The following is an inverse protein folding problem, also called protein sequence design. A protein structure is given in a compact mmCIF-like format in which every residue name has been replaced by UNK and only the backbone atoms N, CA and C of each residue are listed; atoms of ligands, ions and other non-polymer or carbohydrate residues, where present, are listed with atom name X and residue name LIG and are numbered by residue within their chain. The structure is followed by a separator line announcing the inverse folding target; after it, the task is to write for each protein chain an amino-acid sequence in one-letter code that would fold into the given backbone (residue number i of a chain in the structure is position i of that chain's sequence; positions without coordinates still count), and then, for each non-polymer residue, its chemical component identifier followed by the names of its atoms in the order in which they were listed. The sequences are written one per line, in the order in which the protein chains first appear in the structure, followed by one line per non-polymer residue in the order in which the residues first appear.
data_IF_377966309067
#
_entry.id   IF_377966309067
#
_cell.length_a   1.000
_cell.length_b   1.000
_cell.length_c   1.000
_cell.angle_alpha   90.00
_cell.angle_beta   90.00
_cell.angle_gamma   90.00
#
_symmetry.space_group_name_H-M   'P 1'
#
loop_
_entity.id
_entity.type
_entity.pdbx_description
1 polymer ?
#
# COMPACT_ATOMS: atom_id res chain seq x y z
N UNK A 1 -24.81 15.94 16.40
CA UNK A 1 -23.60 14.73 16.48
C UNK A 1 -22.40 14.66 15.62
N UNK A 2 -21.23 14.87 16.21
CA UNK A 2 -20.19 14.68 15.36
C UNK A 2 -19.98 13.18 15.08
N UNK A 3 -19.84 13.22 13.65
CA UNK A 3 -19.63 11.51 13.05
C UNK A 3 -18.46 11.08 13.48
N UNK A 4 -18.11 10.36 14.67
CA UNK A 4 -17.48 10.23 15.13
C UNK A 4 -16.16 9.00 13.75
N UNK A 5 -15.28 9.33 13.50
CA UNK A 5 -14.37 9.17 11.87
C UNK A 5 -13.64 8.11 12.50
N UNK A 6 -13.80 6.75 12.87
CA UNK A 6 -12.98 6.04 12.74
C UNK A 6 -12.49 5.43 11.06
N UNK A 7 -11.04 5.55 11.51
CA UNK A 7 -10.00 5.04 10.61
C UNK A 7 -10.89 4.10 9.50
N UNK A 8 -12.05 3.41 10.15
CA UNK A 8 -12.92 2.49 9.30
C UNK A 8 -14.10 3.00 9.07
N UNK A 9 -13.99 3.72 8.11
CA UNK A 9 -15.17 4.68 7.54
C UNK A 9 -16.93 3.44 7.52
N UNK A 10 -17.53 3.38 8.54
CA UNK A 10 -18.91 3.00 8.10
C UNK A 10 -19.08 2.52 6.55
N UNK A 11 -18.79 1.47 6.10
CA UNK A 11 -18.90 0.79 4.61
C UNK A 11 -20.09 1.63 4.32
N UNK A 12 -19.83 2.14 3.00
CA UNK A 12 -21.33 2.43 2.29
C UNK A 12 -22.07 1.03 1.83
N UNK A 13 -22.77 0.40 2.77
CA UNK A 13 -23.62 -0.87 3.08
C UNK A 13 -24.28 -1.33 1.79
N UNK A 14 -24.66 -0.46 0.74
CA UNK A 14 -25.35 -0.21 -0.38
C UNK A 14 -24.03 -0.74 -1.66
N UNK A 15 -22.77 -0.69 -1.28
CA UNK A 15 -22.08 -1.36 -1.95
C UNK A 15 -21.73 -2.97 -2.43
N UNK A 16 -21.44 -3.43 -3.45
CA UNK A 16 -21.15 -5.05 -3.51
C UNK A 16 -19.70 -5.07 -2.31
N UNK A 17 -19.42 -6.14 -1.67
CA UNK A 17 -18.43 -6.78 -1.40
C UNK A 17 -16.58 -6.64 -2.05
N UNK A 18 -16.10 -5.88 -1.76
CA UNK A 18 -14.62 -6.21 -2.70
C UNK A 18 -13.77 -6.90 -1.89
N UNK A 19 -13.95 -7.85 -3.14
CA UNK A 19 -13.42 -9.04 -2.74
C UNK A 19 -11.46 -9.15 -3.25
N UNK A 20 -11.19 -7.77 -3.89
CA UNK A 20 -10.22 -7.93 -4.30
C UNK A 20 -9.28 -6.86 -3.59
N UNK A 21 -9.66 -5.84 -2.65
CA UNK A 21 -9.21 -4.70 -1.44
C UNK A 21 -7.87 -5.34 -0.78
N UNK A 22 -7.42 -4.85 -0.20
CA UNK A 22 -5.92 -4.98 0.09
C UNK A 22 -6.09 -4.09 1.52
N UNK A 23 -5.54 -4.52 2.50
CA UNK A 23 -5.81 -3.52 3.82
C UNK A 23 -4.20 -3.71 4.80
N UNK A 24 -4.03 -2.41 5.20
CA UNK A 24 -2.59 -2.02 6.06
C UNK A 24 -2.86 -3.39 7.13
N UNK A 25 -1.71 -3.08 8.06
CA UNK A 25 -2.04 -3.85 9.75
C UNK A 25 -2.97 -3.04 10.58
N UNK A 26 -3.14 -2.29 10.36
CA UNK A 26 -4.46 -1.52 10.80
C UNK A 26 -5.73 -1.59 10.40
N UNK A 27 -5.76 -2.52 9.31
CA UNK A 27 -7.05 -2.62 8.21
C UNK A 27 -7.61 -1.40 7.21
N UNK A 28 -6.28 -0.52 6.92
CA UNK A 28 -7.30 0.54 6.13
C UNK A 28 -6.88 0.10 4.72
N UNK A 29 -8.02 0.05 3.96
CA UNK A 29 -7.71 -0.16 2.65
C UNK A 29 -6.97 0.47 1.91
N UNK A 30 -6.68 -0.74 0.83
CA UNK A 30 -5.50 -0.46 -0.31
C UNK A 30 -6.33 -0.78 -1.70
N UNK A 31 -6.37 0.00 -2.78
CA UNK A 31 -6.65 -0.82 -3.85
C UNK A 31 -5.35 -0.57 -5.07
N UNK A 32 -5.72 -2.20 -5.42
CA UNK A 32 -4.75 -2.57 -6.52
C UNK A 32 -4.99 -1.52 -7.91
N UNK A 33 -3.63 -1.05 -8.11
CA UNK A 33 -3.42 -0.30 -9.26
C UNK A 33 -4.53 -1.26 -10.45
N UNK A 34 -4.58 -2.89 -10.54
CA UNK A 34 -5.26 -3.33 -11.40
C UNK A 34 -6.81 -3.32 -11.58
N UNK A 35 -7.09 -3.23 -10.18
CA UNK A 35 -8.82 -2.84 -9.91
C UNK A 35 -9.07 -1.45 -10.15
N UNK A 36 -8.07 -0.29 -9.70
CA UNK A 36 -8.64 1.32 -9.72
C UNK A 36 -8.39 1.54 -11.29
N UNK A 37 -8.02 0.58 -12.43
CA UNK A 37 -8.12 0.94 -13.77
C UNK A 37 -9.31 -0.14 -14.57
N UNK A 38 -9.93 -1.38 -13.79
CA UNK A 38 -10.40 -1.84 -14.31
C UNK A 38 -12.00 -1.11 -14.65
N UNK A 39 -12.44 -1.25 -15.89
CA UNK A 39 -13.41 -0.26 -16.18
C UNK A 39 -14.50 -1.10 -15.58
N UNK A 40 -15.53 -0.78 -14.97
CA UNK A 40 -16.95 -1.31 -14.79
C UNK A 40 -17.73 -1.47 -16.22
N UNK A 41 -18.40 -2.93 -16.13
CA UNK A 41 -19.02 -3.44 -17.33
C UNK A 41 -19.83 -2.31 -17.72
N UNK A 42 -20.25 -1.25 -18.87
CA UNK A 42 -20.83 -0.79 -19.03
C UNK A 42 -22.18 -1.44 -19.17
N UNK A 43 -23.13 -1.01 -18.83
CA UNK A 43 -24.47 -1.78 -19.11
C UNK A 43 -25.15 -1.36 -20.76
N UNK A 44 -24.56 -2.54 -21.30
CA UNK A 44 -24.83 -2.12 -22.74
C UNK A 44 -25.91 -1.40 -23.45
N UNK A 45 -24.87 -0.28 -23.64
CA UNK A 45 -25.39 1.26 -24.65
C UNK A 45 -24.60 0.95 -25.65
N UNK A 46 -25.19 0.26 -26.53
CA UNK A 46 -24.50 0.69 -27.90
C UNK A 46 -24.94 1.78 -29.00
N UNK A 47 -24.23 2.51 -27.96
CA UNK A 47 -23.94 4.15 -28.96
C UNK A 47 -23.01 3.94 -30.09
N UNK A 48 -23.08 4.53 -30.98
CA UNK A 48 -22.03 4.50 -32.62
C UNK A 48 -21.13 5.85 -32.18
N UNK A 49 -19.78 4.81 -31.81
CA UNK A 49 -19.03 5.83 -31.10
C UNK A 49 -18.48 6.55 -32.46
N UNK A 50 -18.40 7.93 -32.27
CA UNK A 50 -17.63 9.03 -32.76
C UNK A 50 -16.26 8.96 -33.09
N UNK A 51 -15.68 9.48 -34.38
CA UNK A 51 -14.02 9.25 -34.53
C UNK A 51 -13.59 10.08 -33.56
N UNK A 52 -12.92 9.85 -32.49
CA UNK A 52 -12.77 11.21 -31.61
C UNK A 52 -11.68 12.01 -32.34
N UNK A 53 -10.51 11.37 -33.15
CA UNK A 53 -9.39 12.00 -34.29
C UNK A 53 -9.97 13.18 -34.99
N UNK A 54 -11.59 12.96 -35.62
CA UNK A 54 -12.27 13.93 -36.12
C UNK A 54 -12.33 14.94 -35.73
N UNK A 55 -12.22 15.13 -34.44
CA UNK A 55 -12.74 16.81 -33.80
C UNK A 55 -11.45 17.21 -33.75
N UNK A 56 -11.48 18.82 -33.58
CA UNK A 56 -10.18 19.96 -33.36
C UNK A 56 -9.59 19.31 -32.19
N UNK A 57 -8.75 19.46 -31.97
CA UNK A 57 -7.83 19.39 -30.36
C UNK A 57 -8.34 19.61 -29.46
N UNK A 58 -9.29 20.99 -29.16
CA UNK A 58 -9.78 21.28 -28.11
C UNK A 58 -10.76 20.55 -28.12
N UNK A 59 -11.73 20.20 -28.61
CA UNK A 59 -12.79 19.09 -28.29
C UNK A 59 -12.06 18.01 -28.05
N UNK A 60 -11.33 17.19 -28.26
CA UNK A 60 -10.32 16.44 -28.00
C UNK A 60 -10.07 16.15 -26.53
N UNK A 61 -9.35 17.50 -26.20
CA UNK A 61 -8.87 17.73 -24.83
C UNK A 61 -9.92 17.75 -23.54
N UNK A 62 -10.80 18.82 -23.98
CA UNK A 62 -12.52 18.63 -23.32
C UNK A 62 -12.63 17.57 -22.72
N UNK A 63 -13.28 16.43 -23.87
CA UNK A 63 -13.37 15.19 -23.96
C UNK A 63 -12.40 14.32 -22.86
N UNK A 64 -11.47 14.44 -23.04
CA UNK A 64 -10.50 13.98 -22.55
C UNK A 64 -10.61 13.99 -20.72
N UNK A 65 -10.69 16.07 -20.21
CA UNK A 65 -10.67 15.85 -19.08
C UNK A 65 -12.12 15.47 -18.05
N UNK A 66 -13.56 15.53 -18.94
CA UNK A 66 -14.48 14.66 -18.69
C UNK A 66 -14.46 13.31 -18.58
N UNK A 67 -13.26 12.43 -18.42
CA UNK A 67 -13.23 10.93 -19.11
C UNK A 67 -12.70 10.35 -17.39
N UNK A 68 -13.41 9.12 -16.93
CA UNK A 68 -12.94 8.59 -15.85
C UNK A 68 -11.50 8.28 -16.19
N UNK A 69 -10.94 7.63 -14.87
CA UNK A 69 -9.64 7.38 -14.73
C UNK A 69 -9.05 6.04 -15.72
N UNK A 70 -10.31 4.60 -15.61
CA UNK A 70 -10.45 3.88 -16.61
C UNK A 70 -10.25 4.49 -18.10
N UNK A 71 -11.42 4.77 -18.06
CA UNK A 71 -10.87 5.55 -19.62
C UNK A 71 -9.76 6.03 -20.20
N UNK A 72 -8.80 6.81 -19.42
CA UNK A 72 -7.87 7.75 -19.34
C UNK A 72 -6.78 6.22 -19.69
N UNK A 73 -7.10 5.45 -18.41
CA UNK A 73 -5.80 4.30 -18.79
C UNK A 73 -6.11 3.64 -20.17
N UNK A 74 -6.81 3.28 -21.09
CA UNK A 74 -7.64 2.94 -21.42
C UNK A 74 -6.67 3.46 -23.22
N UNK A 75 -6.83 4.99 -23.27
CA UNK A 75 -6.61 5.59 -23.85
C UNK A 75 -5.33 5.92 -24.30
N UNK A 76 -4.53 6.10 -22.77
CA UNK A 76 -2.94 5.74 -22.95
C UNK A 76 -2.25 4.75 -23.92
N UNK A 77 -3.21 3.26 -23.51
CA UNK A 77 -2.26 2.50 -24.42
C UNK A 77 -2.87 2.47 -25.63
N UNK A 78 -4.28 2.67 -25.85
CA UNK A 78 -4.77 2.42 -27.19
C UNK A 78 -4.54 3.08 -28.27
N UNK A 79 -4.76 4.77 -27.73
CA UNK A 79 -4.47 5.88 -28.79
C UNK A 79 -3.00 6.50 -28.72
N UNK A 80 -1.99 6.74 -29.59
CA UNK A 80 -1.07 7.18 -30.07
C UNK A 80 -1.21 8.65 -29.73
N UNK A 81 -1.89 8.97 -29.96
CA UNK A 81 -2.65 10.63 -30.62
C UNK A 81 -2.89 11.12 -29.15
N UNK A 82 -3.93 10.58 -28.64
CA UNK A 82 -4.17 10.78 -27.35
C UNK A 82 -3.08 10.33 -26.08
N UNK A 83 -2.40 9.31 -26.16
CA UNK A 83 -1.97 9.26 -25.21
C UNK A 83 -0.69 9.69 -24.12
N UNK A 84 -0.02 10.76 -24.55
CA UNK A 84 0.54 12.11 -23.99
C UNK A 84 -0.41 12.56 -23.22
N UNK A 85 -1.31 13.47 -23.54
CA UNK A 85 -2.81 14.19 -22.36
C UNK A 85 -3.21 13.24 -21.44
N UNK A 86 -3.83 11.98 -21.91
CA UNK A 86 -4.56 10.67 -21.64
C UNK A 86 -3.94 10.41 -20.07
N UNK A 87 -2.33 10.22 -20.52
CA UNK A 87 -1.16 9.94 -19.28
C UNK A 87 -0.91 11.01 -18.27
N UNK A 88 -1.22 12.38 -18.49
CA UNK A 88 -0.58 13.62 -17.38
C UNK A 88 -2.07 13.47 -17.09
N UNK A 89 -3.37 13.27 -17.84
CA UNK A 89 -4.81 13.36 -16.61
C UNK A 89 -4.92 12.07 -15.95
N UNK A 90 -4.26 10.78 -16.18
CA UNK A 90 -4.75 9.75 -15.37
C UNK A 90 -3.57 10.06 -14.12
N UNK A 91 -2.54 10.75 -14.15
CA UNK A 91 -1.50 10.59 -13.23
C UNK A 91 -2.07 11.60 -12.19
N UNK A 92 -2.86 12.77 -13.01
CA UNK A 92 -3.21 13.50 -12.21
C UNK A 92 -4.31 14.01 -11.55
N UNK A 93 -5.11 13.07 -11.16
CA UNK A 93 -6.48 12.40 -11.19
C UNK A 93 -6.99 12.75 -9.46
N UNK A 94 -7.58 13.86 -9.56
CA UNK A 94 -7.59 14.87 -8.00
C UNK A 94 -7.79 13.93 -6.75
N UNK A 95 -8.70 12.66 -6.43
CA UNK A 95 -9.25 12.46 -5.72
C UNK A 95 -8.43 10.89 -5.75
N UNK A 96 -7.16 10.47 -6.27
CA UNK A 96 -6.55 9.55 -6.10
C UNK A 96 -4.79 9.41 -5.79
N UNK A 97 -5.12 9.32 -4.60
CA UNK A 97 -3.43 9.25 -3.56
C UNK A 97 -3.03 7.75 -4.31
N UNK A 98 -1.38 7.59 -4.46
CA UNK A 98 -0.86 7.05 -5.22
C UNK A 98 0.29 6.35 -3.90
N UNK A 99 0.12 4.99 -3.64
CA UNK A 99 0.54 5.09 -2.19
C UNK A 99 2.04 3.95 -2.38
N UNK A 100 2.68 4.52 -1.74
CA UNK A 100 4.53 3.91 -1.48
C UNK A 100 4.80 3.75 -0.49
N UNK A 101 5.79 2.60 0.04
CA UNK A 101 6.56 3.03 1.10
C UNK A 101 7.62 3.09 1.59
N UNK A 102 7.86 3.80 2.58
CA UNK A 102 8.59 4.90 2.56
C UNK A 102 9.92 4.47 3.35
N UNK A 103 10.52 3.53 3.69
CA UNK A 103 11.85 2.92 3.88
C UNK A 103 12.73 3.13 2.79
N UNK A 104 12.29 2.62 1.83
CA UNK A 104 13.43 2.72 0.69
C UNK A 104 13.88 4.53 0.35
N UNK A 105 12.57 4.96 0.61
CA UNK A 105 13.21 6.35 0.43
C UNK A 105 14.27 7.27 1.45
N UNK A 106 14.26 6.21 2.67
CA UNK A 106 14.96 6.58 3.94
C UNK A 106 16.93 6.30 3.12
N UNK A 107 16.73 5.14 2.28
CA UNK A 107 17.94 4.81 2.01
C UNK A 107 18.45 5.51 1.02
N UNK A 108 18.26 6.64 0.36
CA UNK A 108 18.29 6.84 -0.65
C UNK A 108 17.59 6.86 -2.06
N UNK A 109 16.46 6.17 -1.83
CA UNK A 109 15.38 5.96 -3.02
C UNK A 109 16.15 5.17 -3.62
N UNK A 110 16.71 4.31 -3.75
CA UNK A 110 17.16 3.30 -4.58
C UNK A 110 16.51 2.33 -5.29
N UNK A 111 16.29 2.04 -6.75
CA UNK A 111 15.09 1.29 -7.59
C UNK A 111 15.22 0.00 -7.50
N UNK A 112 16.20 -0.44 -7.04
CA UNK A 112 16.17 -2.40 -6.43
C UNK A 112 15.65 -2.31 -5.16
N UNK A 113 15.53 -1.07 -4.26
CA UNK A 113 14.63 -1.16 -2.57
C UNK A 113 13.50 -1.47 -2.58
N UNK A 114 12.44 -0.86 -4.06
CA UNK A 114 11.34 -0.89 -4.41
C UNK A 114 10.62 -1.59 -5.49
N UNK A 115 9.15 -2.23 -4.86
CA UNK A 115 9.00 -2.88 -6.10
C UNK A 115 8.15 -2.60 -7.14
N UNK A 116 7.78 -1.08 -6.59
CA UNK A 116 6.81 0.05 -7.84
C UNK A 116 7.41 0.17 -9.00
N UNK A 117 6.81 0.68 -10.19
CA UNK A 117 8.07 1.06 -11.43
C UNK A 117 7.68 2.43 -11.50
N UNK A 118 9.13 2.63 -11.31
CA UNK A 118 9.67 3.98 -10.94
C UNK A 118 9.30 4.93 -12.33
N UNK A 119 9.04 4.48 -13.63
CA UNK A 119 8.77 5.04 -15.00
C UNK A 119 7.30 5.88 -14.39
N UNK A 120 6.02 4.79 -13.63
CA UNK A 120 5.50 5.27 -13.48
C UNK A 120 5.15 6.38 -12.09
N UNK A 121 6.34 6.04 -11.22
CA UNK A 121 6.33 7.15 -10.01
C UNK A 121 6.71 8.46 -10.51
N UNK A 122 7.32 8.73 -11.34
CA UNK A 122 7.99 9.58 -11.88
C UNK A 122 6.67 11.07 -12.86
N UNK A 123 5.58 10.72 -12.91
CA UNK A 123 4.32 10.65 -13.13
C UNK A 123 2.96 11.24 -12.42
N UNK A 124 3.40 10.91 -11.00
CA UNK A 124 2.11 11.00 -9.91
C UNK A 124 2.47 12.42 -9.12
N UNK A 125 1.33 13.02 -9.30
CA UNK A 125 0.92 13.80 -8.41
C UNK A 125 0.72 14.52 -7.10
N UNK A 126 0.04 13.47 -6.86
CA UNK A 126 -0.63 12.94 -5.67
C UNK A 126 -0.05 11.83 -5.09
N UNK A 127 0.74 11.89 -3.53
CA UNK A 127 1.65 10.81 -3.44
C UNK A 127 1.15 10.70 -2.15
N UNK A 128 1.17 9.50 -1.23
CA UNK A 128 0.78 9.08 -0.31
C UNK A 128 1.83 8.32 0.32
N UNK A 129 2.86 8.45 1.28
CA UNK A 129 4.07 7.57 1.45
C UNK A 129 3.85 7.35 3.05
N UNK A 130 3.77 5.60 3.28
CA UNK A 130 3.52 5.59 4.45
C UNK A 130 5.11 5.15 5.11
N UNK A 131 5.18 5.43 6.00
CA UNK A 131 6.19 5.21 7.25
C UNK A 131 6.12 4.24 8.17
N UNK A 132 6.50 2.58 8.50
CA UNK A 132 6.13 2.00 9.69
C UNK A 132 6.13 2.93 11.22
N UNK A 133 7.12 3.97 11.11
CA UNK A 133 7.24 4.03 12.16
C UNK A 133 7.99 5.74 12.25
N UNK A 134 7.47 6.93 12.56
CA UNK A 134 8.29 8.01 12.03
C UNK A 134 10.36 7.96 13.16
N UNK A 135 10.16 7.05 14.31
CA UNK A 135 11.31 6.70 14.72
C UNK A 135 12.38 5.79 13.84
N UNK A 136 12.07 5.29 12.41
CA UNK A 136 13.10 5.27 11.42
C UNK A 136 13.64 6.61 10.85
N UNK A 137 13.07 7.64 10.85
CA UNK A 137 14.49 8.68 11.13
C UNK A 137 15.22 8.69 11.61
N UNK A 138 14.83 8.57 13.15
CA UNK A 138 15.94 8.44 14.21
C UNK A 138 17.24 7.33 14.12
N UNK A 139 16.99 6.45 13.46
CA UNK A 139 17.94 5.38 12.90
C UNK A 139 18.54 5.24 11.75
N UNK A 140 19.98 4.71 11.45
CA UNK A 140 20.57 4.50 10.50
C UNK A 140 19.77 2.97 9.92
N UNK A 141 18.38 3.00 9.23
CA UNK A 141 18.17 1.53 9.35
C UNK A 141 18.95 0.52 8.29
N UNK A 142 19.61 1.12 7.50
CA UNK A 142 20.45 0.13 6.72
C UNK A 142 21.17 -1.06 7.77
N UNK A 143 21.87 -0.28 8.64
CA UNK A 143 22.27 -0.77 9.82
C UNK A 143 21.73 -1.90 10.83
N UNK A 144 20.39 -0.76 11.51
CA UNK A 144 20.10 -1.46 12.50
C UNK A 144 19.46 -3.27 12.19
N UNK A 145 19.03 -3.79 11.09
CA UNK A 145 18.13 -4.80 10.78
C UNK A 145 19.50 -5.19 10.56
N UNK A 146 20.07 -5.11 10.11
CA UNK A 146 20.86 -6.23 9.60
C UNK A 146 22.38 -6.59 10.01
N UNK A 147 22.98 -5.60 11.18
CA UNK A 147 24.06 -6.28 11.93
C UNK A 147 23.72 -7.07 13.09
N UNK A 148 23.52 -8.50 12.93
CA UNK A 148 23.28 -9.26 13.52
C UNK A 148 24.16 -8.83 15.00
N UNK A 149 23.83 -8.53 15.87
CA UNK A 149 25.15 -8.28 17.32
C UNK A 149 25.48 -6.87 16.73
N UNK A 150 25.61 -6.05 15.80
CA UNK A 150 25.79 -4.46 16.00
C UNK A 150 25.38 -3.70 16.63
N UNK A 151 25.52 -2.89 17.88
CA UNK A 151 24.72 -2.15 18.25
C UNK A 151 24.14 -0.72 17.50
N UNK A 152 23.24 -0.47 17.27
CA UNK A 152 22.72 0.61 16.45
C UNK A 152 23.88 1.77 16.61
N UNK A 153 24.58 1.85 15.40
CA UNK A 153 25.06 3.51 15.31
C UNK A 153 24.43 4.85 14.94
N UNK A 154 24.60 5.24 15.55
CA UNK A 154 23.66 6.98 15.70
C UNK A 154 24.29 7.23 14.52
N UNK A 155 23.56 7.51 13.48
CA UNK A 155 24.17 8.20 12.37
C UNK A 155 25.05 9.28 12.74
N UNK A 156 26.20 9.35 11.57
CA UNK A 156 26.82 11.02 11.95
C UNK A 156 25.93 12.22 11.55
N UNK A 157 24.96 12.04 10.80
CA UNK A 157 24.16 13.05 10.39
C UNK A 157 23.13 13.82 11.19
N UNK A 158 22.82 14.93 11.36
CA UNK A 158 21.74 14.89 12.02
C UNK A 158 20.42 14.99 11.98
N UNK A 159 19.08 14.92 12.40
CA UNK A 159 17.88 14.55 11.95
C UNK A 159 17.01 15.81 10.70
N UNK A 160 17.66 16.86 10.97
CA UNK A 160 17.10 18.20 10.09
C UNK A 160 17.84 17.60 8.64
N UNK A 161 19.34 16.88 8.85
CA UNK A 161 20.30 16.77 7.38
C UNK A 161 19.54 15.25 6.65
N UNK A 162 18.95 14.57 7.71
CA UNK A 162 18.00 13.19 6.68
C UNK A 162 16.71 13.26 6.54
N UNK A 163 16.20 14.60 7.13
CA UNK A 163 14.71 14.81 6.79
C UNK A 163 15.22 15.99 5.02
N UNK A 164 16.47 16.42 5.54
CA UNK A 164 16.71 17.35 4.62
C UNK A 164 17.23 16.37 3.06
N UNK A 165 18.09 14.88 3.11
CA UNK A 165 18.11 14.36 2.20
C UNK A 165 16.85 13.27 1.73
N UNK A 166 16.40 13.10 2.54
CA UNK A 166 15.12 12.51 2.04
C UNK A 166 14.31 13.37 1.28
N UNK A 167 13.55 14.71 1.81
CA UNK A 167 13.13 15.63 0.56
C UNK A 167 13.03 15.55 -0.90
N UNK A 168 15.23 15.44 -0.67
CA UNK A 168 15.68 15.80 -1.83
C UNK A 168 15.26 14.23 -2.77
N UNK A 169 15.43 13.16 -2.25
CA UNK A 169 15.39 11.86 -2.19
C UNK A 169 13.55 11.74 -3.43
N UNK A 170 12.60 12.17 -2.13
CA UNK A 170 11.33 12.41 -2.81
C UNK A 170 11.48 13.14 -3.82
N UNK A 171 11.70 14.49 -4.18
CA UNK A 171 11.62 15.15 -5.26
C UNK A 171 12.47 14.44 -6.42
N UNK A 172 13.54 13.83 -6.37
CA UNK A 172 14.33 13.25 -7.63
C UNK A 172 13.37 12.14 -7.78
N UNK A 173 12.39 10.92 -7.27
CA UNK A 173 12.40 10.32 -7.42
C UNK A 173 10.48 10.57 -7.95
N UNK A 174 9.51 11.72 -7.35
CA UNK A 174 8.80 12.10 -8.03
C UNK A 174 8.65 13.61 -8.01
N UNK A 175 9.24 13.43 -9.49
CA UNK A 175 9.40 15.36 -9.53
C UNK A 175 8.12 16.21 -10.16
N UNK A 176 6.96 15.23 -10.49
CA UNK A 176 5.30 15.60 -10.62
C UNK A 176 5.25 15.79 -9.26
N UNK A 177 5.59 15.48 -7.96
CA UNK A 177 4.48 15.25 -6.78
C UNK A 177 4.02 16.64 -6.53
N UNK A 178 3.07 16.93 -6.70
CA UNK A 178 2.51 18.79 -5.88
C UNK A 178 1.71 18.57 -4.60
N UNK A 179 1.07 17.07 -4.40
CA UNK A 179 0.72 16.89 -2.50
C UNK A 179 1.08 15.68 -2.14
N UNK A 180 1.64 15.55 -1.22
CA UNK A 180 2.27 14.75 -0.42
C UNK A 180 1.29 14.53 0.93
N UNK A 181 1.34 13.21 1.10
CA UNK A 181 0.49 12.99 2.89
C UNK A 181 1.95 12.00 3.16
N UNK A 182 2.52 12.02 4.21
CA UNK A 182 3.39 11.21 4.84
C UNK A 182 2.47 10.49 5.79
N UNK A 183 2.36 9.16 5.81
CA UNK A 183 1.19 8.48 6.68
C UNK A 183 2.16 7.96 8.07
N UNK A 184 2.08 7.70 9.25
CA UNK A 184 2.59 6.78 10.15
C UNK A 184 1.41 5.52 10.64
N UNK A 185 1.85 4.32 10.31
CA UNK A 185 1.19 3.19 10.60
C UNK A 185 0.92 2.71 12.03
N UNK A 186 2.23 3.40 12.78
CA UNK A 186 1.99 3.24 14.26
C UNK A 186 1.11 3.86 14.92
N UNK A 187 0.25 2.85 15.23
CA UNK A 187 -1.09 3.82 16.05
C UNK A 187 0.09 4.95 17.72
N UNK A 188 -0.60 5.65 17.84
CA UNK A 188 -0.49 6.31 18.80
C UNK A 188 -1.60 6.90 20.33
N UNK A 189 -1.13 6.09 21.76
CA UNK A 189 -1.87 6.54 22.50
C UNK A 189 -1.54 7.66 23.35
N UNK A 190 -2.58 8.54 23.49
CA UNK A 190 -2.90 9.92 23.62
C UNK A 190 -1.93 11.65 23.02
N UNK A 191 -1.17 11.36 22.50
CA UNK A 191 -0.91 12.57 21.44
C UNK A 191 -1.32 13.30 21.03
N UNK A 192 -1.67 14.72 21.75
CA UNK A 192 -2.65 15.89 21.17
C UNK A 192 -1.53 16.33 19.67
N UNK A 193 -0.03 16.52 20.20
CA UNK A 193 0.96 16.94 19.44
C UNK A 193 1.07 16.28 17.97
N UNK A 194 1.67 17.03 17.25
CA UNK A 194 2.66 15.79 16.03
C UNK A 194 4.29 15.27 17.12
N UNK A 195 4.69 14.66 16.53
CA UNK A 195 5.92 14.17 17.00
C UNK A 195 7.12 14.68 16.31
N UNK A 196 7.85 15.00 17.09
CA UNK A 196 9.11 15.87 16.82
C UNK A 196 9.77 16.37 15.21
N UNK A 197 9.60 14.46 15.16
CA UNK A 197 10.31 14.35 13.70
C UNK A 197 9.52 14.61 12.35
N UNK A 198 8.16 14.38 12.51
CA UNK A 198 6.89 14.69 11.56
C UNK A 198 6.57 16.22 11.37
N UNK A 199 7.16 16.98 12.48
CA UNK A 199 6.97 18.48 12.66
C UNK A 199 8.01 18.61 11.96
N UNK A 200 9.12 18.04 11.87
CA UNK A 200 10.15 18.79 11.52
C UNK A 200 10.07 18.91 9.95
N UNK A 201 9.43 17.78 9.37
CA UNK A 201 8.87 16.81 7.88
C UNK A 201 8.09 18.20 7.33
N UNK A 202 7.19 18.57 8.42
CA UNK A 202 6.29 19.45 7.73
C UNK A 202 6.69 20.23 7.88
N UNK A 203 7.87 21.14 8.32
CA UNK A 203 8.36 22.23 8.36
C UNK A 203 9.21 22.52 7.75
N UNK A 204 9.97 21.23 6.53
CA UNK A 204 11.15 21.18 5.69
C UNK A 204 10.84 20.98 4.46
N UNK A 205 9.88 20.63 4.36
CA UNK A 205 9.04 20.32 2.84
C UNK A 205 9.46 21.47 1.96
N UNK A 206 9.89 20.86 0.45
CA UNK A 206 9.76 22.08 -0.66
C UNK A 206 8.56 22.70 -0.93
N UNK A 207 8.96 24.15 -1.46
CA UNK A 207 7.61 25.00 -1.23
C UNK A 207 6.72 24.91 -2.19
N UNK A 208 7.24 24.10 -3.43
CA UNK A 208 6.60 23.21 -4.12
C UNK A 208 5.36 22.34 -3.96
N UNK A 209 5.53 21.55 -3.07
CA UNK A 209 4.79 20.36 -3.03
C UNK A 209 3.57 21.64 -1.17
N UNK A 210 2.65 20.71 -1.44
CA UNK A 210 2.12 20.80 -0.34
C UNK A 210 1.82 19.48 0.59
N UNK A 211 1.96 20.07 1.49
CA UNK A 211 2.89 18.57 2.89
C UNK A 211 1.95 17.93 3.50
N UNK A 212 1.02 17.28 3.98
CA UNK A 212 0.23 16.24 4.84
C UNK A 212 1.02 15.86 5.91
N UNK A 213 0.77 15.62 7.06
CA UNK A 213 1.23 14.08 7.76
C UNK A 213 0.10 13.73 8.44
N UNK A 214 0.08 12.41 8.23
CA UNK A 214 -1.21 11.36 8.60
C UNK A 214 -1.08 10.39 9.92
N UNK A 215 -1.61 9.99 11.13
CA UNK A 215 -1.07 9.85 12.02
C UNK A 215 -2.26 8.70 12.69
N UNK A 216 -2.49 7.29 12.90
CA UNK A 216 -3.25 6.72 13.39
C UNK A 216 -3.14 6.95 14.99
N UNK A 217 -4.67 7.51 15.79
CA UNK A 217 -4.27 7.41 17.21
C UNK A 217 -5.66 6.80 17.49
N UNK A 218 -4.94 5.73 18.96
CA UNK A 218 -6.40 5.25 19.81
C UNK A 218 -7.12 6.42 20.53
N UNK A 219 -8.23 6.30 20.32
CA UNK A 219 -9.00 7.12 21.14
C UNK A 219 -9.76 6.27 22.48
N UNK A 220 -8.96 6.86 23.96
CA UNK A 220 -9.02 5.61 25.02
C UNK A 220 -10.04 5.57 25.41
N UNK A 221 -11.15 6.22 25.01
CA UNK A 221 -12.58 6.02 25.77
C UNK A 221 -13.31 5.01 25.18
N UNK A 222 -13.30 5.20 23.98
CA UNK A 222 -13.98 4.29 22.75
C UNK A 222 -13.35 3.37 22.31
N UNK A 223 -11.85 3.27 22.50
CA UNK A 223 -11.44 2.10 21.93
C UNK A 223 -11.15 2.08 20.01
N UNK A 224 -11.12 2.95 19.74
CA UNK A 224 -11.51 3.18 18.12
C UNK A 224 -9.95 3.72 17.35
N UNK A 225 -9.60 3.40 16.41
CA UNK A 225 -8.38 4.26 15.59
C UNK A 225 -9.10 4.92 15.05
N UNK A 226 -8.38 6.32 15.03
CA UNK A 226 -9.01 7.69 14.13
C UNK A 226 -7.68 7.67 12.90
N UNK A 227 -7.70 8.11 12.02
CA UNK A 227 -6.62 8.40 11.07
C UNK A 227 -7.20 10.43 11.12
N UNK A 228 -5.51 10.79 11.86
CA UNK A 228 -5.75 12.22 11.78
C UNK A 228 -4.91 12.85 10.56
N UNK A 229 -5.22 14.03 10.11
CA UNK A 229 -4.65 14.69 9.07
C UNK A 229 -4.04 16.24 9.73
N UNK A 230 -2.78 16.28 9.70
CA UNK A 230 -1.98 17.40 10.00
C UNK A 230 -1.48 18.39 8.77
N UNK A 231 -2.01 19.75 8.61
CA UNK A 231 -1.16 20.57 7.70
C UNK A 231 -1.11 21.94 8.38
N UNK A 232 0.48 22.29 7.88
CA UNK A 232 0.76 23.23 8.24
C UNK A 232 0.58 25.09 7.43
N UNK A 233 -0.75 25.52 7.53
CA UNK A 233 -1.11 26.78 7.09
C UNK A 233 0.53 27.64 7.66
N UNK A 234 0.38 29.24 6.87
CA UNK A 234 1.76 30.08 7.43
C UNK A 234 1.95 29.99 8.81
N UNK A 235 0.79 30.23 10.01
CA UNK A 235 1.19 30.01 11.13
C UNK A 235 1.09 28.99 12.51
N UNK A 236 1.30 27.80 11.83
CA UNK A 236 1.59 26.53 12.66
C UNK A 236 0.40 25.41 12.17
N UNK A 237 0.68 24.30 13.00
CA UNK A 237 0.07 23.06 12.42
C UNK A 237 -1.77 22.96 12.90
N UNK A 238 -2.47 22.97 11.78
CA UNK A 238 -4.22 22.56 11.90
C UNK A 238 -4.24 21.19 11.78
N UNK A 239 -5.09 20.99 12.70
CA UNK A 239 -5.68 19.45 12.18
C UNK A 239 -6.48 19.49 11.46
N UNK A 240 -6.79 18.59 10.09
CA UNK A 240 -7.74 18.76 8.86
C UNK A 240 -8.68 17.47 9.21
N UNK A 241 -10.14 17.53 8.94
CA UNK A 241 -10.57 16.39 8.90
C UNK A 241 -9.80 15.52 7.27
N UNK A 242 -9.98 14.15 7.76
CA UNK A 242 -9.08 13.31 6.65
C UNK A 242 -10.61 13.03 5.72
N UNK A 243 -10.25 13.64 4.35
CA UNK A 243 -11.04 13.54 3.09
C UNK A 243 -10.94 11.76 3.04
N UNK A 244 -12.00 11.42 2.16
CA UNK A 244 -12.46 9.52 2.22
C UNK A 244 -10.98 9.49 0.93
N UNK A 245 -10.20 9.60 0.96
CA UNK A 245 -8.86 9.68 -0.18
C UNK A 245 -8.86 7.90 -0.33
N UNK A 246 -8.84 7.82 -1.96
CA UNK A 246 -8.80 6.54 -2.08
C UNK A 246 -6.97 6.26 -2.84
N UNK A 247 -6.53 5.24 -2.06
CA UNK A 247 -5.22 4.90 -1.99
C UNK A 247 -4.87 3.59 -2.77
N UNK A 248 -4.34 4.30 -3.83
CA UNK A 248 -4.57 3.28 -4.55
C UNK A 248 -2.53 2.65 -4.74
N UNK A 249 -2.19 1.76 -4.94
CA UNK A 249 -1.06 0.74 -4.96
C UNK A 249 -0.44 0.78 -6.38
N UNK A 250 0.79 1.78 -6.40
CA UNK A 250 1.41 1.74 -8.00
C UNK A 250 1.35 0.17 -9.00
N UNK A 251 1.78 0.10 -9.86
CA UNK A 251 1.80 -0.53 -10.56
C UNK A 251 3.32 -1.18 -10.23
N UNK A 252 3.45 -2.49 -10.29
CA UNK A 252 4.95 -3.28 -10.04
C UNK A 252 5.55 -2.87 -11.30
N UNK A 253 7.37 -2.91 -10.76
CA UNK A 253 8.05 -2.68 -12.16
C UNK A 253 7.73 -4.18 -12.57
N UNK A 254 8.52 -4.16 -13.63
CA UNK A 254 9.11 -5.43 -13.83
C UNK A 254 9.92 -6.51 -13.49
N UNK A 255 9.69 -7.47 -13.49
CA UNK A 255 10.58 -8.37 -12.32
C UNK A 255 11.09 -9.08 -13.79
N UNK A 256 12.81 -9.05 -13.56
CA UNK A 256 13.50 -9.41 -14.72
C UNK A 256 14.72 -10.30 -14.06
N UNK A 257 14.90 -11.25 -14.41
CA UNK A 257 16.39 -12.28 -14.65
C UNK A 257 16.49 -12.93 -12.72
N UNK A 258 17.12 -13.46 -12.22
CA UNK A 258 17.25 -14.13 -10.65
C UNK A 258 16.80 -13.32 -10.00
N UNK A 259 17.71 -11.91 -9.82
CA UNK A 259 17.28 -10.84 -9.14
C UNK A 259 15.26 -10.58 -8.97
N UNK A 260 14.87 -10.20 -10.27
CA UNK A 260 13.55 -10.25 -10.22
C UNK A 260 12.55 -11.16 -9.65
N UNK A 261 13.03 -12.55 -9.99
CA UNK A 261 12.19 -12.84 -9.77
C UNK A 261 12.14 -13.62 -8.12
N UNK A 262 13.02 -13.52 -7.56
CA UNK A 262 13.49 -13.27 -6.02
C UNK A 262 12.38 -12.19 -5.61
N UNK A 263 12.54 -10.89 -5.96
CA UNK A 263 12.15 -9.91 -5.60
C UNK A 263 10.18 -9.93 -5.71
N UNK A 264 9.63 -10.40 -6.62
CA UNK A 264 8.37 -10.52 -7.52
C UNK A 264 8.08 -11.72 -6.16
N UNK A 265 8.88 -12.94 -5.85
CA UNK A 265 7.68 -13.36 -4.04
C UNK A 265 7.73 -12.54 -3.61
N UNK A 266 8.42 -11.75 -2.87
CA UNK A 266 8.58 -10.99 -1.63
C UNK A 266 7.47 -9.86 -2.34
N UNK A 267 7.11 -9.37 -3.30
CA UNK A 267 6.12 -9.02 -4.19
C UNK A 267 4.89 -9.35 -3.66
N UNK A 268 4.99 -10.81 -4.13
CA UNK A 268 3.26 -11.27 -3.98
C UNK A 268 3.15 -11.79 -2.51
N UNK A 269 3.97 -11.87 -1.32
CA UNK A 269 3.98 -12.06 0.21
C UNK A 269 3.26 -10.99 0.11
N UNK A 270 4.05 -9.45 0.04
CA UNK A 270 3.47 -8.62 0.79
C UNK A 270 1.49 -8.53 0.30
N UNK A 271 1.41 -8.68 -1.20
CA UNK A 271 -0.06 -8.85 -1.65
C UNK A 271 -0.74 -9.85 -0.76
N UNK A 272 -0.18 -11.16 -0.48
CA UNK A 272 -0.98 -12.13 0.10
C UNK A 272 -1.50 -11.37 1.52
N UNK A 273 -0.27 -10.93 2.29
CA UNK A 273 -0.55 -10.74 3.55
C UNK A 273 -1.39 -9.21 3.71
N UNK A 274 -1.84 -8.68 2.87
CA UNK A 274 -2.77 -7.84 2.63
C UNK A 274 -4.27 -8.34 2.48
N UNK A 275 -4.16 -9.29 1.43
CA UNK A 275 -5.04 -10.07 0.78
C UNK A 275 -5.66 -11.07 2.22
N UNK A 276 -5.27 -11.32 2.90
CA UNK A 276 -4.91 -12.01 4.29
C UNK A 276 -6.05 -11.52 5.40
N UNK A 277 -5.50 -10.20 5.45
CA UNK A 277 -5.66 -9.45 6.44
C UNK A 277 -7.09 -8.66 6.03
N UNK A 278 -7.33 -8.76 4.97
CA UNK A 278 -8.61 -8.11 4.36
C UNK A 278 -10.15 -8.99 4.34
N UNK A 279 -9.45 -10.10 4.17
CA UNK A 279 -10.57 -11.26 4.37
C UNK A 279 -11.09 -10.97 5.53
N UNK A 280 -10.36 -10.78 6.92
CA UNK A 280 -11.00 -10.57 8.05
C UNK A 280 -12.33 -9.33 7.74
N UNK A 281 -11.75 -7.84 7.61
CA UNK A 281 -12.41 -7.25 7.25
C UNK A 281 -14.04 -7.62 6.15
N UNK A 282 -13.62 -7.70 5.24
CA UNK A 282 -14.55 -8.08 4.62
C UNK A 282 -15.91 -9.24 5.11
N UNK A 283 -15.06 -9.55 6.46
CA UNK A 283 -16.34 -10.42 6.76
C UNK A 283 -16.95 -9.95 7.60
N UNK A 284 -16.20 -8.85 8.53
CA UNK A 284 -17.11 -7.68 9.27
C UNK A 284 -17.80 -7.32 8.66
N UNK A 285 -17.94 -6.72 7.74
CA UNK A 285 -18.67 -6.31 6.59
C UNK A 285 -20.03 -7.02 6.07
N UNK A 286 -19.50 -8.27 5.69
CA UNK A 286 -20.38 -8.89 5.32
C UNK A 286 -21.87 -9.05 6.13
N UNK A 287 -21.22 -9.27 7.65
CA UNK A 287 -22.14 -9.33 8.39
C UNK A 287 -23.35 -8.76 8.96
N UNK A 288 -22.82 -7.42 9.22
CA UNK A 288 -23.10 -5.85 9.27
C UNK A 288 -24.08 -6.39 8.17
N UNK A 289 -23.88 -6.27 7.00
CA UNK A 289 -24.91 -5.82 5.73
C UNK A 289 -25.96 -6.76 6.08
N UNK A 290 -25.45 -8.19 6.14
CA UNK A 290 -26.48 -8.91 6.50
C UNK A 290 -28.19 -8.51 7.31
N UNK A 291 -27.46 -8.06 8.41
CA UNK A 291 -28.09 -7.44 9.76
C UNK A 291 -28.59 -6.51 9.66
N UNK A 292 -28.23 -5.45 8.56
CA UNK A 292 -28.84 -3.88 8.52
C UNK A 292 -29.08 -3.64 7.39
N UNK A 293 -28.57 -4.07 6.10
CA UNK A 293 -29.07 -4.41 4.65
C UNK A 293 -30.59 -4.42 4.65
N UNK A 294 -31.15 -3.46 4.45
CA UNK A 294 -32.86 -3.96 4.52
C UNK A 294 -33.60 -4.52 5.53
N UNK A 295 -32.89 -4.85 7.23
CA UNK A 295 -33.60 -5.70 7.80
C UNK A 295 -33.72 -5.25 8.90
N UNK A 296 -32.55 -4.23 9.59
CA UNK A 296 -32.41 -3.88 10.87
C UNK A 296 -32.23 -4.32 11.90
N UNK A 297 -31.49 -5.61 12.01
CA UNK A 297 -31.87 -6.42 13.03
C UNK A 297 -30.88 -6.61 13.61
N UNK A 298 -31.29 -6.44 15.55
CA UNK A 298 -29.89 -6.14 15.74
C UNK A 298 -29.15 -7.56 16.31
N UNK A 299 -28.23 -7.69 16.57
CA UNK A 299 -27.56 -9.68 16.59
C UNK A 299 -26.40 -9.17 18.05
N UNK A 300 -25.83 -10.43 18.34
CA UNK A 300 -24.68 -10.23 19.35
C UNK A 300 -23.69 -10.77 18.90
N UNK A 301 -22.93 -10.34 19.73
CA UNK A 301 -21.18 -10.72 19.27
C UNK A 301 -20.97 -12.57 19.06
N UNK A 302 -20.55 -12.93 17.87
CA UNK A 302 -20.47 -14.31 18.32
C UNK A 302 -19.53 -15.35 19.43
N UNK A 303 -18.69 -14.03 19.58
CA UNK A 303 -17.86 -15.10 21.13
C UNK A 303 -18.90 -15.46 22.46
N UNK A 304 -19.18 -16.18 22.68
CA UNK A 304 -20.51 -16.66 23.52
C UNK A 304 -19.92 -15.88 24.71
N UNK A 305 -18.59 -15.81 25.37
CA UNK A 305 -17.78 -14.94 26.31
C UNK A 305 -18.22 -13.37 26.26
N UNK A 306 -18.90 -12.85 24.98
CA UNK A 306 -18.62 -11.29 25.01
C UNK A 306 -20.24 -10.67 25.52
N UNK A 307 -21.31 -11.46 25.11
CA UNK A 307 -22.53 -11.19 25.02
C UNK A 307 -23.16 -9.68 24.86
N UNK A 308 -21.82 -8.89 23.88
CA UNK A 308 -22.41 -7.50 23.30
C UNK A 308 -23.69 -7.59 22.07
N UNK A 309 -24.56 -6.32 22.42
CA UNK A 309 -25.46 -6.86 20.97
C UNK A 309 -25.20 -5.32 20.55
N UNK A 310 -25.31 -5.31 19.26
CA UNK A 310 -25.53 -4.27 18.48
C UNK A 310 -27.04 -4.13 17.67
N UNK A 311 -27.50 -2.69 17.70
CA UNK A 311 -28.51 -2.40 17.06
C UNK A 311 -28.89 -1.64 16.25
N UNK A 312 -26.90 -0.74 16.10
CA UNK A 312 -27.14 0.29 14.87
C UNK A 312 -26.14 -0.38 13.79
N UNK A 313 -25.93 -0.32 12.48
CA UNK A 313 -24.71 0.17 11.50
C UNK A 313 -23.28 0.28 12.39
N UNK A 314 -22.38 -0.34 12.09
CA UNK A 314 -20.70 -0.05 12.54
C UNK A 314 -21.00 0.48 13.88
N UNK A 315 -21.27 -0.97 14.47
CA UNK A 315 -21.14 -0.98 16.25
C UNK A 315 -20.85 -2.37 16.49
N UNK A 316 -21.04 -3.55 15.63
CA UNK A 316 -20.68 -4.64 15.24
C UNK A 316 -18.93 -4.18 14.63
N UNK A 317 -18.77 -3.73 13.46
CA UNK A 317 -17.33 -3.38 12.87
C UNK A 317 -16.61 -2.49 14.09
N UNK A 318 -16.78 -2.03 14.98
CA UNK A 318 -16.45 -0.86 15.75
C UNK A 318 -15.99 -2.00 16.86
N UNK A 319 -16.80 -2.77 17.41
CA UNK A 319 -16.35 -4.27 18.59
C UNK A 319 -15.32 -4.85 17.96
N UNK A 320 -15.30 -5.33 16.85
CA UNK A 320 -14.95 -6.54 16.26
C UNK A 320 -13.14 -6.18 15.87
N UNK A 321 -12.50 -5.17 15.42
CA UNK A 321 -11.43 -3.99 15.65
C UNK A 321 -11.10 -4.01 16.79
N UNK A 322 -11.86 -3.76 17.84
CA UNK A 322 -11.49 -3.84 19.46
C UNK A 322 -10.87 -4.43 20.10
N UNK A 323 -11.57 -6.24 19.50
CA UNK A 323 -11.54 -7.06 20.15
C UNK A 323 -10.78 -8.15 19.67
N UNK A 324 -10.89 -7.90 18.63
CA UNK A 324 -10.12 -9.31 17.15
C UNK A 324 -11.50 -10.48 17.40
N UNK A 325 -12.52 -10.16 18.17
CA UNK A 325 -14.01 -11.15 18.14
C UNK A 325 -14.53 -11.95 16.99
N UNK A 326 -13.54 -11.52 15.76
CA UNK A 326 -13.74 -11.86 13.92
C UNK A 326 -12.58 -12.82 14.07
N UNK A 327 -11.91 -13.35 14.59
CA UNK A 327 -10.37 -13.21 14.22
C UNK A 327 -10.55 -14.90 14.48
N UNK A 328 -11.51 -15.44 15.75
CA UNK A 328 -11.52 -16.67 16.36
C UNK A 328 -12.68 -17.54 15.08
N UNK A 329 -12.03 -17.50 13.82
CA UNK A 329 -12.64 -17.67 12.56
C UNK A 329 -14.05 -19.62 12.44
N UNK A 330 -13.57 -20.32 13.58
CA UNK A 330 -14.47 -21.24 14.09
C UNK A 330 -15.41 -21.14 14.99
N UNK A 331 -16.16 -19.55 15.49
CA UNK A 331 -17.26 -19.68 15.71
C UNK A 331 -18.37 -19.25 15.24
N UNK A 332 -18.60 -18.46 13.99
CA UNK A 332 -19.37 -18.39 12.78
C UNK A 332 -19.13 -18.58 11.40
N UNK A 333 -19.22 -19.44 10.99
CA UNK A 333 -19.59 -19.60 9.88
C UNK A 333 -19.83 -18.47 9.14
N UNK A 334 -19.09 -17.98 7.39
CA UNK A 334 -20.05 -16.85 6.91
C UNK A 334 -21.73 -17.45 6.60
N UNK A 335 -22.44 -16.31 6.19
CA UNK A 335 -23.92 -16.74 6.58
C UNK A 335 -23.90 -17.50 5.52
N UNK A 336 -25.18 -18.27 5.32
CA UNK A 336 -25.21 -19.38 4.06
C UNK A 336 -25.04 -18.51 2.63
N UNK A 337 -25.37 -17.57 2.26
CA UNK A 337 -25.61 -16.61 1.25
C UNK A 337 -23.95 -16.10 0.65
N UNK A 338 -22.87 -16.03 2.02
CA UNK A 338 -21.29 -15.61 1.34
C UNK A 338 -20.62 -16.60 1.52
N UNK A 339 -21.21 -18.02 1.95
CA UNK A 339 -20.31 -19.29 2.27
C UNK A 339 -19.18 -19.47 0.64
N UNK A 340 -19.98 -19.72 -0.27
CA UNK A 340 -19.21 -19.98 -1.52
C UNK A 340 -17.99 -19.32 -1.90
N UNK A 341 -18.41 -17.90 -1.42
CA UNK A 341 -17.59 -16.72 -2.31
C UNK A 341 -16.78 -16.43 -0.98
N UNK A 342 -16.73 -16.84 0.00
CA UNK A 342 -15.21 -17.09 0.87
C UNK A 342 -14.76 -18.22 1.26
N UNK A 343 -15.33 -19.03 0.79
CA UNK A 343 -14.53 -20.69 0.54
C UNK A 343 -13.61 -20.10 -0.81
N UNK A 344 -14.14 -19.67 -1.82
CA UNK A 344 -13.21 -19.40 -3.19
C UNK A 344 -12.00 -18.28 -2.78
N UNK A 345 -12.64 -17.17 -2.14
CA UNK A 345 -11.46 -16.32 -1.54
C UNK A 345 -10.42 -16.85 -0.60
N UNK A 346 -11.12 -18.13 0.16
CA UNK A 346 -9.64 -18.40 1.28
C UNK A 346 -8.92 -19.65 0.22
N UNK A 347 -9.43 -20.09 -0.86
CA UNK A 347 -8.67 -20.75 -1.55
C UNK A 347 -7.83 -19.80 -2.31
N UNK A 348 -8.00 -18.93 -3.07
CA UNK A 348 -7.68 -17.95 -3.70
C UNK A 348 -6.01 -17.54 -2.67
N UNK A 349 -6.54 -17.03 -1.99
CA UNK A 349 -5.17 -16.68 -1.20
C UNK A 349 -4.53 -17.18 -0.41
N UNK A 350 -4.72 -18.92 -0.14
CA UNK A 350 -4.21 -19.81 0.16
C UNK A 350 -3.60 -19.95 -1.02
N UNK A 351 -3.75 -20.39 -2.58
CA UNK A 351 -3.47 -20.87 -3.10
C UNK A 351 -2.19 -19.51 -3.49
N UNK A 352 -2.24 -18.50 -3.33
CA UNK A 352 -0.92 -17.15 -3.94
C UNK A 352 -0.28 -17.54 -2.66
N UNK A 353 0.19 -18.27 -1.57
CA UNK A 353 0.84 -18.24 -0.94
C UNK A 353 1.50 -19.71 -1.31
N UNK A 354 0.85 -20.59 -1.38
CA UNK A 354 1.55 -22.01 -1.33
C UNK A 354 2.36 -22.38 -2.58
N UNK A 355 1.27 -21.55 -3.75
CA UNK A 355 1.99 -21.49 -5.56
C UNK A 355 2.49 -20.70 -5.23
N UNK A 356 2.56 -19.92 -5.44
CA UNK A 356 2.88 -18.65 -5.88
C UNK A 356 4.58 -18.53 -5.34
N UNK A 357 4.05 -18.20 -3.21
CA UNK A 357 5.63 -18.00 -2.81
C UNK A 357 6.45 -18.95 -2.38
N UNK A 358 5.53 -19.98 -1.59
CA UNK A 358 6.17 -21.33 -1.21
C UNK A 358 6.93 -22.13 -1.77
N UNK A 359 5.93 -22.49 -2.73
CA UNK A 359 7.46 -23.42 -3.83
C UNK A 359 7.87 -22.73 -4.57
N UNK A 360 7.43 -21.65 -5.06
CA UNK A 360 8.57 -20.59 -6.05
C UNK A 360 10.07 -20.46 -5.22
N UNK A 361 9.93 -20.33 -3.89
CA UNK A 361 11.25 -20.28 -2.67
C UNK A 361 11.33 -21.27 -3.09
N UNK A 362 10.88 -22.26 -2.50
CA UNK A 362 11.68 -23.98 -2.70
C UNK A 362 12.43 -24.10 -3.78
N UNK A 363 11.95 -24.07 -5.34
CA UNK A 363 12.35 -23.89 -6.85
C UNK A 363 13.49 -23.05 -7.00
N UNK A 364 13.76 -21.87 -5.94
CA UNK A 364 14.89 -21.17 -6.01
C UNK A 364 16.31 -21.72 -5.01
N UNK A 365 15.23 -22.33 -3.60
CA UNK A 365 16.66 -23.15 -3.07
C UNK A 365 17.13 -24.04 -3.84
N UNK A 366 16.23 -25.04 -4.40
CA UNK A 366 17.18 -25.98 -5.33
C UNK A 366 17.55 -25.86 -6.27
N UNK A 367 17.57 -24.31 -6.95
CA UNK A 367 18.41 -23.71 -7.94
C UNK A 367 19.81 -23.07 -7.54
N UNK A 368 19.43 -22.78 -5.91
CA UNK A 368 21.07 -22.41 -5.36
C UNK A 368 21.35 -23.54 -5.20
N UNK A 369 21.26 -25.18 -4.96
CA UNK A 369 22.20 -26.37 -4.95
C UNK A 369 22.81 -26.08 -3.23
N UNK A 370 23.79 -26.64 -3.05
CA UNK A 370 24.69 -27.37 -2.26
C UNK A 370 26.15 -25.90 -1.75
N UNK A 371 26.27 -26.03 -0.38
CA UNK A 371 27.28 -25.53 0.25
C UNK A 371 28.30 -25.77 -0.95
N UNK A 372 29.28 -24.92 -1.19
CA UNK A 372 30.57 -25.19 -2.23
C UNK A 372 30.06 -25.63 -3.61
N UNK A 373 28.68 -25.90 -3.97
CA UNK A 373 28.60 -26.45 -5.65
C UNK A 373 28.79 -25.43 -6.14
N UNK A 374 29.43 -25.92 -7.47
CA UNK A 374 29.26 -25.05 -8.86
C UNK A 374 27.94 -24.49 -8.97
N UNK A 375 27.19 -25.13 -9.11
CA UNK A 375 25.59 -24.90 -8.44
C UNK A 375 25.15 -23.39 -8.59
N UNK A 376 25.94 -23.40 -6.85
CA UNK A 376 25.34 -21.80 -6.05
C UNK A 376 26.65 -20.69 -6.43
N UNK A 377 27.58 -21.27 -6.57
CA UNK A 377 28.66 -20.49 -6.71
C UNK A 377 27.97 -19.09 -8.65
N UNK A 378 27.39 -20.39 -9.56
CA UNK A 378 26.71 -19.71 -10.57
C UNK A 378 25.85 -18.80 -10.12
N UNK A 379 24.85 -19.60 -9.72
CA UNK A 379 23.61 -18.93 -9.19
C UNK A 379 23.74 -17.43 -8.14
N UNK A 380 25.07 -17.97 -7.40
CA UNK A 380 25.69 -16.28 -7.07
C UNK A 380 26.20 -15.44 -7.46
N UNK A 381 27.25 -15.80 -8.78
CA UNK A 381 27.40 -15.37 -9.38
C UNK A 381 26.51 -14.34 -10.48
N UNK A 382 25.43 -14.98 -10.89
CA UNK A 382 24.68 -14.44 -12.02
C UNK A 382 23.61 -13.75 -11.19
N UNK A 383 23.51 -13.99 -9.70
CA UNK A 383 22.46 -12.81 -9.04
C UNK A 383 23.40 -11.65 -8.76
N UNK A 384 24.25 -11.48 -8.63
CA UNK A 384 25.83 -10.35 -8.19
C UNK A 384 25.68 -9.41 -9.35
N UNK A 385 25.82 -10.09 -10.55
CA UNK A 385 26.08 -9.83 -11.66
C UNK A 385 24.92 -9.24 -12.34
N UNK A 386 24.02 -9.51 -11.92
CA UNK A 386 22.70 -8.96 -12.20
C UNK A 386 22.28 -7.62 -11.70
N UNK A 387 22.45 -7.59 -10.27
CA UNK A 387 22.62 -6.09 -8.75
C UNK A 387 23.64 -4.99 -9.88
N UNK A 388 24.48 -5.75 -10.22
CA UNK A 388 25.96 -4.70 -10.77
C UNK A 388 25.49 -3.85 -11.87
N UNK A 389 25.14 -4.65 -12.74
CA UNK A 389 24.51 -4.07 -14.33
C UNK A 389 23.33 -3.79 -14.70
N UNK A 390 22.05 -3.83 -13.76
CA UNK A 390 20.82 -4.03 -14.12
C UNK A 390 20.20 -3.12 -13.42
N UNK A 391 19.62 -1.33 -14.32
CA UNK A 391 19.37 -0.33 -13.64
C UNK A 391 18.02 -0.22 -12.76
N UNK A 392 17.29 -1.50 -12.93
CA UNK A 392 16.05 -1.99 -12.32
C UNK A 392 16.35 -2.22 -10.94
N UNK A 393 17.33 -2.23 -10.71
CA UNK A 393 18.07 -2.76 -9.34
C UNK A 393 19.04 -1.86 -8.47
N UNK A 394 19.27 -1.15 -9.39
CA UNK A 394 20.37 -0.38 -8.81
C UNK A 394 20.45 0.10 -6.96
N UNK A 395 21.41 0.18 -6.51
CA UNK A 395 21.76 0.88 -5.40
C UNK A 395 22.82 1.63 -5.12
N UNK A 396 23.24 2.55 -3.40
CA UNK A 396 24.25 2.83 -3.16
C UNK A 396 25.49 1.96 -3.35
N UNK A 397 25.24 0.79 -2.27
CA UNK A 397 26.38 -0.33 -2.32
C UNK A 397 26.69 -1.02 -2.89
N UNK A 398 28.31 -1.87 -3.27
CA UNK A 398 28.42 -2.98 -4.09
C UNK A 398 27.49 -3.79 -4.06
N UNK A 399 27.37 -4.52 -4.56
CA UNK A 399 26.15 -5.66 -5.11
C UNK A 399 26.24 -6.77 -3.73
N UNK A 400 27.57 -7.40 -3.73
CA UNK A 400 27.78 -8.08 -2.26
C UNK A 400 27.62 -7.35 -0.83
N UNK A 401 27.55 -6.09 -0.72
CA UNK A 401 27.35 -5.42 -0.16
C UNK A 401 25.57 -4.83 0.25
N UNK A 402 25.17 -5.04 -0.25
CA UNK A 402 23.49 -4.32 -0.57
C UNK A 402 22.43 -5.09 0.17
N UNK A 403 21.94 -4.50 0.63
CA UNK A 403 20.37 -5.51 1.99
C UNK A 403 19.51 -6.40 0.71
N UNK A 404 19.81 -6.47 -0.50
CA UNK A 404 18.75 -7.44 -1.33
C UNK A 404 19.83 -8.83 -1.16
N UNK A 405 21.01 -8.32 -1.72
CA UNK A 405 21.94 -9.58 -1.45
C UNK A 405 22.06 -10.25 -0.06
N UNK A 406 22.23 -9.81 0.76
CA UNK A 406 22.22 -10.45 2.34
C UNK A 406 20.70 -11.35 2.82
N UNK A 407 20.05 -10.11 1.81
CA UNK A 407 18.15 -10.87 2.00
C UNK A 407 18.15 -12.32 1.24
N UNK A 408 18.41 -11.95 0.59
CA UNK A 408 18.81 -13.08 -0.59
C UNK A 408 19.36 -14.46 -0.02
N UNK A 409 20.55 -14.01 0.16
CA UNK A 409 21.50 -15.32 1.19
C UNK A 409 20.91 -15.55 2.61
N UNK A 410 20.20 -14.85 3.21
CA UNK A 410 19.53 -15.79 4.13
C UNK A 410 18.41 -16.96 3.87
N UNK A 411 17.61 -16.24 2.95
CA UNK A 411 16.25 -17.04 2.49
C UNK A 411 16.85 -18.09 1.46
N UNK A 412 18.22 -17.84 1.19
CA UNK A 412 18.52 -19.32 0.53
C UNK A 412 19.26 -20.05 1.70
N UNK A 413 19.50 -19.88 2.65
CA UNK A 413 20.13 -20.77 3.85
C UNK A 413 19.58 -21.27 4.74
N UNK A 414 18.15 -20.39 4.97
CA UNK A 414 17.20 -21.08 5.45
C UNK A 414 16.64 -22.23 5.22
N UNK A 415 16.72 -22.52 4.71
CA UNK A 415 16.04 -24.19 3.81
C UNK A 415 16.59 -25.41 4.06
N UNK A 416 18.08 -25.30 4.86
CA UNK A 416 18.77 -26.62 5.00
C UNK A 416 18.90 -27.19 6.51
N UNK A 417 17.83 -26.56 7.21
CA UNK A 417 17.78 -26.92 8.39
C UNK A 417 15.88 -27.90 8.44
#
# INVERSE_FOLDING_TARGET
MSQSMSAIKPAPWNKPLDWDIQVTELGEPRISFAHSVKREQPSSQHGSVLPLDMLPTELQLHILWSCDRPTLWALMRVSSAMRTEAKKLFWSYPDTWYHVDGEWLLTGGYTGQTHCDTDSMALVEQLAIDLESCSTLLFDFERQYWAAGRSPRMPASTLEDRIHDWWQTVQSRFPRATRIIVSEDSYRLTETALPHELDLMLRMHPPVIDVSISIVRAIEDEGYLERRLWRRPDDGNILVDSVGEQHVLLPPKIFRGPVGEWQHHYYQLFRHVGKARATSKILIEARERHQFDGRAEPFQCPKHICGRTFEAPGEWTAHAFQTSHNEDWNGSVPLDEYKDSFERHRSEVKNILEEGVRKAMVRMQIAWGEEESEKRQNAEQTFVHQLEHDPLYAQELPARECSIWEDYLRDMSDAIQ
#
